data_IF_616937866381
#
_entry.id   IF_616937866381
#
_cell.length_a   1.000
_cell.length_b   1.000
_cell.length_c   1.000
_cell.angle_alpha   90.00
_cell.angle_beta   90.00
_cell.angle_gamma   90.00
#
_symmetry.space_group_name_H-M   'P 1'
#
loop_
_entity.id
_entity.type
_entity.pdbx_description
1 polymer ?
#
# COMPACT_ATOMS: atom_id res chain seq x y z
N UNK A 1 -7.98 -14.18 -9.61
CA UNK A 1 -6.75 -13.99 -9.29
C UNK A 1 -6.68 -13.23 -7.94
N UNK A 2 -5.76 -13.62 -7.01
CA UNK A 2 -5.02 -13.33 -5.57
C UNK A 2 -4.28 -12.30 -5.58
N UNK A 3 -4.49 -10.73 -4.85
CA UNK A 3 -3.43 -9.47 -5.02
C UNK A 3 -3.07 -9.59 -3.22
N UNK A 4 -1.88 -8.56 -3.05
CA UNK A 4 -1.17 -8.63 -1.78
C UNK A 4 -1.23 -6.99 -1.90
N UNK A 5 -1.62 -6.18 -1.01
CA UNK A 5 -1.06 -4.64 -0.71
C UNK A 5 -0.39 -4.87 0.58
N UNK A 6 0.82 -4.48 0.41
CA UNK A 6 1.57 -4.46 1.90
C UNK A 6 1.74 -3.41 2.58
N UNK A 7 1.09 -3.21 4.23
CA UNK A 7 0.81 -2.32 4.60
C UNK A 7 1.55 -1.80 5.85
N UNK A 8 1.39 -0.86 6.29
CA UNK A 8 2.27 0.33 7.47
C UNK A 8 3.72 -0.42 7.65
N UNK A 9 4.28 -0.41 6.24
CA UNK A 9 5.78 -0.29 6.31
C UNK A 9 6.87 0.66 6.55
N UNK A 10 7.80 0.61 7.56
CA UNK A 10 8.39 1.27 8.14
C UNK A 10 10.06 1.44 7.38
N UNK A 11 10.34 0.03 6.72
CA UNK A 11 11.61 -0.07 6.45
C UNK A 11 12.10 -0.88 5.47
N UNK A 12 12.80 -0.56 4.66
CA UNK A 12 12.82 -1.79 3.33
C UNK A 12 13.53 -2.91 3.88
N UNK A 13 13.87 -3.18 5.17
CA UNK A 13 14.37 -4.39 5.63
C UNK A 13 13.02 -5.30 5.64
N UNK A 14 11.28 -4.27 6.63
CA UNK A 14 10.90 -5.18 6.30
C UNK A 14 10.05 -5.27 5.29
N UNK A 15 10.22 -4.76 4.20
CA UNK A 15 9.64 -5.08 2.92
C UNK A 15 10.47 -6.16 2.23
N UNK A 16 11.70 -6.39 2.34
CA UNK A 16 12.57 -7.37 1.94
C UNK A 16 11.81 -8.56 2.38
N UNK A 17 11.93 -8.47 4.04
CA UNK A 17 11.24 -10.03 4.42
C UNK A 17 10.06 -10.28 3.78
N UNK A 18 8.88 -9.06 3.69
CA UNK A 18 8.01 -9.87 2.90
C UNK A 18 7.66 -10.49 1.98
N UNK A 19 8.54 -9.65 1.13
CA UNK A 19 8.86 -10.24 -0.57
C UNK A 19 9.62 -11.52 -0.54
N UNK A 20 10.31 -11.66 0.02
CA UNK A 20 10.96 -13.10 0.18
C UNK A 20 10.23 -14.04 0.86
N UNK A 21 9.23 -13.75 1.32
CA UNK A 21 8.18 -14.60 2.33
C UNK A 21 6.74 -14.64 1.65
N UNK A 22 6.45 -13.91 0.71
CA UNK A 22 5.36 -14.47 0.03
C UNK A 22 5.59 -15.35 -1.46
N UNK A 23 6.29 -15.36 -1.50
CA UNK A 23 6.64 -16.12 -2.85
C UNK A 23 6.23 -15.80 -4.06
N UNK A 24 5.37 -16.35 -4.99
CA UNK A 24 4.66 -15.71 -6.32
C UNK A 24 3.55 -15.56 -6.11
N UNK A 25 3.03 -14.68 -4.95
CA UNK A 25 1.75 -13.77 -5.29
C UNK A 25 2.24 -12.33 -5.87
N UNK A 26 1.24 -11.90 -5.96
CA UNK A 26 1.37 -10.17 -7.35
C UNK A 26 0.72 -9.44 -5.91
N UNK A 27 2.07 -9.03 -5.32
CA UNK A 27 2.09 -7.44 -4.81
C UNK A 27 1.68 -6.60 -5.80
N UNK A 28 0.69 -5.43 -5.26
CA UNK A 28 -0.24 -4.54 -5.95
C UNK A 28 1.31 -3.12 -4.96
N UNK A 29 1.26 -3.50 -4.35
CA UNK A 29 2.24 -1.83 -3.57
C UNK A 29 2.41 -2.01 -2.35
N UNK A 30 2.75 -1.26 -1.67
CA UNK A 30 3.06 -1.24 -0.31
C UNK A 30 2.51 0.09 0.08
N UNK A 31 1.92 0.03 1.28
CA UNK A 31 1.58 1.55 2.12
C UNK A 31 2.29 1.67 3.07
N UNK A 32 3.23 3.15 2.86
CA UNK A 32 4.01 3.01 4.18
C UNK A 32 3.63 3.54 5.58
N UNK A 33 4.27 3.42 6.35
CA UNK A 33 3.94 3.65 8.09
C UNK A 33 3.96 5.49 7.64
N UNK A 34 2.75 5.87 8.05
CA UNK A 34 2.54 7.05 8.57
C UNK A 34 1.82 7.73 9.87
N UNK A 35 2.71 8.59 10.92
CA UNK A 35 1.99 9.17 11.99
C UNK A 35 0.57 10.05 11.66
N UNK A 36 0.89 10.37 10.66
CA UNK A 36 -0.52 11.51 10.33
C UNK A 36 -1.85 10.45 10.04
N UNK A 37 -1.03 9.61 9.00
CA UNK A 37 -2.56 8.76 8.70
C UNK A 37 -3.11 8.06 9.73
N UNK A 38 -2.56 7.55 10.81
CA UNK A 38 -3.12 7.04 12.58
C UNK A 38 -3.47 7.80 13.30
N UNK A 39 -3.24 9.51 12.72
CA UNK A 39 -3.83 10.77 13.85
C UNK A 39 -4.78 10.79 12.61
N UNK A 40 -5.37 10.59 11.88
CA UNK A 40 -6.19 10.79 10.85
C UNK A 40 -7.20 10.02 11.16
N UNK A 41 -7.24 8.86 10.76
CA UNK A 41 -7.63 7.30 11.38
C UNK A 41 -8.43 7.47 12.56
N UNK A 42 -7.77 7.58 13.72
CA UNK A 42 -8.08 7.85 14.97
C UNK A 42 -9.21 8.93 14.98
N UNK A 43 -9.04 9.98 14.34
CA UNK A 43 -10.34 11.00 14.07
C UNK A 43 -11.51 10.49 13.23
N UNK A 44 -11.83 9.59 12.40
CA UNK A 44 -12.17 9.16 11.69
C UNK A 44 -12.28 9.87 10.27
N UNK A 45 -11.33 10.64 9.54
CA UNK A 45 -10.83 11.12 9.03
C UNK A 45 -10.37 10.74 7.66
N UNK A 46 -10.20 10.54 6.64
CA UNK A 46 -9.64 9.90 5.39
C UNK A 46 -8.48 10.22 5.44
N UNK A 47 -7.55 9.13 5.29
CA UNK A 47 -6.26 9.13 5.12
C UNK A 47 -5.30 9.39 3.47
N UNK A 48 -6.19 9.95 2.73
CA UNK A 48 -5.73 10.48 1.43
C UNK A 48 -5.47 11.74 1.69
N UNK A 49 -5.92 12.42 2.83
CA UNK A 49 -5.88 13.72 2.96
C UNK A 49 -4.68 13.97 3.90
N UNK A 50 -4.56 13.29 4.69
CA UNK A 50 -3.05 13.01 5.65
C UNK A 50 -1.75 13.29 5.18
N UNK A 51 -1.31 12.33 4.37
CA UNK A 51 0.02 11.93 4.03
C UNK A 51 -0.10 12.17 2.48
N UNK A 52 0.71 12.92 1.77
CA UNK A 52 1.03 12.74 0.45
C UNK A 52 1.70 11.27 -0.38
N UNK A 53 2.68 11.19 0.77
CA UNK A 53 3.51 9.88 0.37
C UNK A 53 2.35 8.67 0.82
N UNK A 54 1.80 8.66 1.25
CA UNK A 54 0.67 7.19 1.42
C UNK A 54 -0.03 7.47 0.47
N UNK A 55 -0.78 8.95 0.08
CA UNK A 55 -1.77 9.28 -1.11
C UNK A 55 -1.14 8.64 -2.54
N UNK A 56 0.09 9.01 -2.57
CA UNK A 56 0.94 8.14 -3.80
C UNK A 56 0.97 7.11 -3.74
N UNK A 57 0.90 6.18 -3.26
CA UNK A 57 1.11 4.80 -2.68
C UNK A 57 -0.40 4.05 -3.45
N UNK A 58 -1.58 4.61 -2.31
CA UNK A 58 -2.79 4.08 -2.94
C UNK A 58 -3.09 4.37 -4.39
N UNK A 59 -2.49 5.54 -5.04
CA UNK A 59 -2.64 6.02 -6.60
C UNK A 59 -1.90 4.79 -7.29
N UNK A 60 -0.51 4.77 -7.27
CA UNK A 60 -0.05 3.43 -7.77
C UNK A 60 -0.58 2.48 -7.47
N UNK A 61 -0.82 1.47 -6.22
CA UNK A 61 -1.98 0.71 -5.95
C UNK A 61 -2.85 0.35 -7.08
N UNK A 62 -3.30 1.65 -7.24
CA UNK A 62 -5.28 1.79 -7.92
C UNK A 62 -5.00 1.31 -9.28
N UNK A 63 -3.38 2.31 -9.93
CA UNK A 63 -3.39 1.70 -11.53
C UNK A 63 -2.80 0.59 -11.21
N UNK A 64 -1.90 -0.06 -10.56
CA UNK A 64 -1.43 -1.73 -10.70
C UNK A 64 -2.47 -2.41 -10.98
N UNK A 65 -3.52 -2.73 -9.87
CA UNK A 65 -4.96 -3.27 -9.73
C UNK A 65 -6.07 -3.06 -11.44
N UNK A 66 -6.21 -1.84 -11.73
CA UNK A 66 -6.45 -1.78 -13.15
C UNK A 66 -5.94 -2.18 -14.55
N UNK A 67 -4.70 -2.24 -14.19
CA UNK A 67 -3.99 -3.25 -15.09
C UNK A 67 -4.49 -4.70 -15.35
N UNK A 68 -5.05 -5.25 -13.96
CA UNK A 68 -4.98 -6.81 -13.76
C UNK A 68 -6.99 -6.64 -13.66
N UNK A 69 -7.40 -6.33 -13.76
CA UNK A 69 -8.72 -6.11 -13.87
C UNK A 69 -9.72 -5.66 -15.14
N UNK A 70 -8.89 -4.29 -16.07
CA UNK A 70 -9.15 -3.81 -17.06
C UNK A 70 -8.72 -4.12 -18.33
N UNK A 71 -7.85 -5.28 -17.81
CA UNK A 71 -7.43 -6.06 -19.09
C UNK A 71 -8.22 -6.09 -20.29
N UNK A 72 -8.18 -4.85 -20.97
CA UNK A 72 -8.62 -4.98 -22.88
C UNK A 72 -7.71 -6.06 -23.65
#
# INVERSE_FOLDING_TARGET
DLFIVVNKVRTDEEEKLIEDNLGDFVILGKLPYSDRVRESDLKHFSPCGADEEFKKSIEEIANKLDKYINKK
#
